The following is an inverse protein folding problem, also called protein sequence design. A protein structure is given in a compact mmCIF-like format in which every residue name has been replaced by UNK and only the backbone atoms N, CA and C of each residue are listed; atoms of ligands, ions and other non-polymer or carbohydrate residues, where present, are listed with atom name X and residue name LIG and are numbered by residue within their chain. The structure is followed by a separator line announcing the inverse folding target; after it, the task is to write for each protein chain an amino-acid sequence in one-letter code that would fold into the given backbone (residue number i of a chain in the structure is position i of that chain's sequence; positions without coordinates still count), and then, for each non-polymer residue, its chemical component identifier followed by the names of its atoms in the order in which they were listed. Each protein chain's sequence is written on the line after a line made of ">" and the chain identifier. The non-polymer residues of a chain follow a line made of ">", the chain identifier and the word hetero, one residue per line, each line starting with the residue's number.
data_IF_342119531910
#
_entry.id   IF_342119531910
#
_cell.length_a   1.000
_cell.length_b   1.000
_cell.length_c   1.000
_cell.angle_alpha   90.00
_cell.angle_beta   90.00
_cell.angle_gamma   90.00
#
_symmetry.space_group_name_H-M   'P 1'
#
loop_
_entity.id
_entity.type
_entity.pdbx_description
1 polymer ?
#
# COMPACT_ATOMS: atom_id res chain seq x y z
N UNK A 1 -31.71 40.38 -14.38
CA UNK A 1 -30.47 40.12 -14.08
C UNK A 1 -30.16 39.10 -12.44
N UNK A 2 -31.33 38.39 -12.22
CA UNK A 2 -31.18 37.40 -11.42
C UNK A 2 -31.00 36.38 -12.33
N UNK A 3 -31.06 35.86 -13.31
CA UNK A 3 -31.04 34.47 -14.36
C UNK A 3 -29.76 34.12 -14.50
N UNK A 4 -29.12 35.31 -15.31
CA UNK A 4 -27.42 34.79 -15.35
C UNK A 4 -26.59 34.42 -14.28
N UNK A 5 -26.71 35.21 -13.13
CA UNK A 5 -25.85 34.83 -11.77
C UNK A 5 -26.31 33.50 -11.57
N UNK A 6 -27.50 33.19 -11.49
CA UNK A 6 -27.73 31.50 -10.79
C UNK A 6 -27.17 30.89 -12.10
N UNK A 7 -27.16 30.56 -12.96
CA UNK A 7 -26.32 30.25 -14.42
C UNK A 7 -25.20 29.83 -14.19
N UNK A 8 -24.34 31.11 -14.08
CA UNK A 8 -23.19 30.60 -13.82
C UNK A 8 -22.32 30.08 -12.74
N UNK A 9 -23.35 30.46 -11.56
CA UNK A 9 -22.82 29.90 -10.63
C UNK A 9 -23.05 28.07 -10.22
N UNK A 10 -24.36 27.95 -11.14
CA UNK A 10 -24.57 26.47 -11.15
C UNK A 10 -23.45 25.88 -12.07
N UNK A 11 -22.86 26.60 -13.05
CA UNK A 11 -21.71 25.99 -13.72
C UNK A 11 -20.77 25.83 -13.26
N UNK A 12 -20.19 27.00 -12.29
CA UNK A 12 -19.02 26.77 -11.24
C UNK A 12 -19.54 25.16 -10.68
N UNK A 13 -20.29 25.27 -9.68
CA UNK A 13 -20.48 24.19 -9.40
C UNK A 13 -20.50 22.71 -10.27
N UNK A 14 -20.82 22.55 -11.08
CA UNK A 14 -20.66 21.53 -12.04
C UNK A 14 -19.05 21.37 -12.76
N UNK A 15 -18.70 22.49 -12.51
CA UNK A 15 -17.18 21.96 -13.07
C UNK A 15 -16.53 21.68 -11.63
N UNK A 16 -16.77 22.27 -10.82
CA UNK A 16 -16.11 21.93 -9.06
C UNK A 16 -16.22 20.40 -9.13
N UNK A 17 -17.47 19.83 -9.22
CA UNK A 17 -18.13 18.40 -9.14
C UNK A 17 -17.08 17.76 -10.50
N UNK A 18 -16.73 17.84 -11.52
CA UNK A 18 -15.89 17.21 -12.44
C UNK A 18 -14.73 17.54 -12.02
N UNK A 19 -14.34 18.69 -11.45
CA UNK A 19 -12.86 17.98 -10.59
C UNK A 19 -12.64 17.69 -9.39
N UNK A 20 -13.57 17.55 -8.53
CA UNK A 20 -13.25 16.32 -7.45
C UNK A 20 -13.42 15.41 -8.60
N UNK A 21 -14.53 15.14 -9.13
CA UNK A 21 -14.39 13.57 -10.06
C UNK A 21 -13.36 13.30 -10.88
N UNK A 22 -12.52 14.04 -11.55
CA UNK A 22 -10.90 13.93 -12.11
C UNK A 22 -10.31 13.82 -10.89
N UNK A 23 -9.82 13.98 -9.48
CA UNK A 23 -9.16 13.79 -8.62
C UNK A 23 -9.23 12.72 -8.49
N UNK A 24 -10.76 12.18 -8.04
CA UNK A 24 -10.91 10.46 -7.42
C UNK A 24 -10.64 9.80 -8.31
N UNK A 25 -10.12 10.22 -9.49
CA UNK A 25 -9.86 9.05 -10.93
C UNK A 25 -8.17 9.08 -10.89
N UNK A 26 -7.67 9.80 -10.55
CA UNK A 26 -6.50 10.13 -10.57
C UNK A 26 -5.04 9.93 -10.10
N UNK A 27 -5.53 9.66 -8.82
CA UNK A 27 -4.54 9.06 -7.79
C UNK A 27 -4.82 7.90 -7.26
N UNK A 28 -4.37 6.79 -6.39
CA UNK A 28 -4.37 5.73 -5.76
C UNK A 28 -4.42 5.68 -4.08
N UNK A 29 -3.54 7.44 -3.63
CA UNK A 29 -3.49 7.78 -2.61
C UNK A 29 -4.25 8.71 -1.86
N UNK A 30 -5.37 8.20 -0.95
CA UNK A 30 -6.21 8.61 -0.92
C UNK A 30 -6.03 10.42 0.06
N UNK A 31 -4.66 10.62 0.63
CA UNK A 31 -4.55 11.56 0.60
C UNK A 31 -4.43 12.70 -0.51
N UNK A 32 -3.74 12.46 -1.28
CA UNK A 32 -3.69 12.90 -2.92
C UNK A 32 -5.37 13.68 -3.29
N UNK A 33 -6.42 12.00 -3.20
CA UNK A 33 -7.67 12.58 -4.13
C UNK A 33 -7.75 13.90 -3.13
N UNK A 34 -8.25 13.41 -1.55
CA UNK A 34 -8.36 14.80 -0.50
C UNK A 34 -8.72 15.42 -0.45
N UNK A 35 -6.88 15.91 -1.00
CA UNK A 35 -6.60 17.29 -0.93
C UNK A 35 -6.76 17.88 -2.46
N UNK A 36 -7.30 16.87 -3.67
CA UNK A 36 -7.63 17.56 -4.60
C UNK A 36 -8.99 18.22 -4.72
N UNK A 37 -9.63 17.25 -3.41
CA UNK A 37 -11.26 17.64 -3.32
C UNK A 37 -11.39 18.83 -2.31
N UNK A 38 -10.48 19.16 -1.49
CA UNK A 38 -10.66 20.19 -0.83
C UNK A 38 -9.83 21.46 -1.27
N UNK A 39 -8.96 21.29 -2.54
CA UNK A 39 -8.93 22.43 -3.27
C UNK A 39 -10.07 23.33 -3.92
N UNK A 40 -10.62 22.12 -4.21
CA UNK A 40 -11.83 22.90 -5.19
C UNK A 40 -12.87 23.44 -4.26
N UNK A 41 -13.29 22.31 -2.95
CA UNK A 41 -14.25 22.93 -2.47
C UNK A 41 -13.70 23.85 -1.83
N UNK A 42 -12.77 24.35 -1.09
CA UNK A 42 -11.97 25.70 -0.80
C UNK A 42 -12.09 27.09 -2.24
N UNK A 43 -11.85 26.60 -2.98
CA UNK A 43 -12.00 27.47 -4.41
C UNK A 43 -13.49 27.76 -4.42
N UNK A 44 -14.63 26.90 -4.32
CA UNK A 44 -15.88 27.16 -4.77
C UNK A 44 -16.68 27.57 -3.41
N UNK A 45 -16.27 27.51 -2.57
CA UNK A 45 -16.78 28.28 -1.13
C UNK A 45 -15.83 29.76 -0.74
N UNK A 46 -14.90 29.70 -1.86
CA UNK A 46 -13.87 31.11 -1.57
C UNK A 46 -13.30 31.71 -0.08
N UNK A 47 -13.13 30.39 0.38
CA UNK A 47 -12.44 30.16 1.44
C UNK A 47 -10.96 30.62 1.64
N UNK A 48 -10.52 31.55 2.47
CA UNK A 48 -9.45 31.59 2.60
C UNK A 48 -8.11 30.58 2.97
N UNK A 49 -8.82 29.79 3.98
CA UNK A 49 -8.20 28.12 4.52
C UNK A 49 -9.41 27.48 4.13
N UNK A 50 -8.91 25.92 4.36
CA UNK A 50 -9.36 24.91 4.66
C UNK A 50 -8.80 23.56 5.22
N UNK A 51 -9.37 22.90 5.94
CA UNK A 51 -8.62 21.66 6.60
C UNK A 51 -9.92 20.43 6.67
N UNK A 52 -8.73 19.36 5.86
CA UNK A 52 -9.76 17.94 6.40
C UNK A 52 -9.25 17.74 8.04
N UNK A 53 -10.22 17.12 8.67
CA UNK A 53 -10.14 16.59 10.10
C UNK A 53 -10.36 15.06 9.48
N UNK A 54 -9.72 14.31 10.36
CA UNK A 54 -10.06 12.93 10.36
C UNK A 54 -9.85 12.36 11.54
N UNK A 55 -11.05 11.50 12.22
CA UNK A 55 -10.92 10.99 13.46
C UNK A 55 -9.99 9.16 13.13
N UNK A 56 -8.78 9.73 13.92
CA UNK A 56 -8.10 8.29 13.96
C UNK A 56 -8.96 7.22 14.73
N UNK A 57 -9.10 6.10 14.04
CA UNK A 57 -9.70 5.25 14.14
C UNK A 57 -9.13 3.92 15.83
N UNK A 58 -8.01 4.47 16.22
CA UNK A 58 -7.19 3.50 17.24
C UNK A 58 -7.02 4.54 17.80
N UNK A 59 -6.47 5.99 18.22
CA UNK A 59 -6.58 6.83 19.18
C UNK A 59 -7.96 7.47 19.38
N UNK A 60 -8.81 7.74 18.64
CA UNK A 60 -9.99 8.33 18.52
C UNK A 60 -9.84 9.77 18.85
N UNK A 61 -8.30 10.30 18.58
CA UNK A 61 -8.22 11.73 18.03
C UNK A 61 -8.58 12.53 17.16
N UNK A 62 -8.65 13.98 16.46
CA UNK A 62 -9.24 13.92 15.51
C UNK A 62 -8.10 14.96 14.82
N UNK A 63 -7.42 14.56 13.80
CA UNK A 63 -6.51 14.94 12.74
C UNK A 63 -6.13 15.36 11.70
N UNK A 64 -5.42 16.30 11.68
CA UNK A 64 -5.41 16.93 10.28
C UNK A 64 -4.96 15.81 9.00
N UNK A 65 -5.67 15.57 8.02
CA UNK A 65 -5.20 14.96 6.77
C UNK A 65 -4.65 15.53 5.87
N UNK A 66 -5.67 16.91 5.24
CA UNK A 66 -4.98 17.74 4.27
C UNK A 66 -5.14 19.36 5.00
N UNK A 67 -4.44 20.43 4.98
CA UNK A 67 -4.68 21.67 5.34
C UNK A 67 -4.27 22.36 3.96
N UNK A 68 -4.93 23.74 4.00
CA UNK A 68 -4.81 24.26 2.96
C UNK A 68 -4.79 26.06 2.98
N UNK A 69 -4.04 26.56 3.22
CA UNK A 69 -3.94 27.91 3.63
C UNK A 69 -2.83 28.48 3.79
N UNK A 70 -2.33 29.83 4.26
CA UNK A 70 -1.38 30.51 4.57
C UNK A 70 -0.09 29.62 5.89
N UNK A 71 -0.77 28.95 6.75
CA UNK A 71 -0.24 28.27 7.61
C UNK A 71 -0.19 26.68 8.16
N UNK A 72 0.45 26.55 6.69
CA UNK A 72 0.46 25.02 6.79
C UNK A 72 1.02 24.37 7.40
N UNK A 73 2.21 24.84 7.74
CA UNK A 73 3.32 23.92 8.84
C UNK A 73 3.30 24.39 10.37
N UNK A 74 2.28 25.32 10.34
CA UNK A 74 2.14 25.06 12.19
C UNK A 74 1.08 24.68 12.59
N UNK A 75 0.41 23.47 11.47
CA UNK A 75 -0.32 22.34 11.55
C UNK A 75 -0.16 21.24 12.02
N UNK A 76 1.30 20.91 12.01
CA UNK A 76 1.84 19.67 12.71
C UNK A 76 1.79 19.19 14.21
N UNK A 77 1.54 18.25 14.78
CA UNK A 77 1.29 18.00 15.50
C UNK A 77 0.26 17.96 16.13
N UNK A 78 -1.16 18.88 15.43
CA UNK A 78 -2.21 19.29 16.47
C UNK A 78 -3.07 18.41 15.74
N UNK A 79 -3.80 17.95 17.25
CA UNK A 79 -4.82 17.14 17.40
C UNK A 79 -6.02 17.79 17.98
N UNK A 80 -7.11 17.08 17.85
CA UNK A 80 -8.31 17.62 19.11
C UNK A 80 -9.05 16.21 19.56
N UNK A 81 -9.94 16.37 20.20
CA UNK A 81 -10.62 15.59 20.84
C UNK A 81 -12.52 15.87 20.52
N UNK A 82 -12.75 14.82 20.45
CA UNK A 82 -14.50 15.01 20.47
C UNK A 82 -14.72 15.84 21.42
N UNK A 83 -15.74 16.93 20.80
CA UNK A 83 -16.49 17.97 21.73
C UNK A 83 -15.00 19.08 21.81
N UNK A 84 -13.79 19.22 21.55
CA UNK A 84 -12.94 20.34 21.22
C UNK A 84 -13.01 21.00 19.98
N UNK A 85 -13.19 22.69 19.81
CA UNK A 85 -13.83 23.30 19.32
C UNK A 85 -14.90 23.16 18.15
N UNK A 86 -14.92 23.87 17.31
CA UNK A 86 -16.07 23.44 16.29
C UNK A 86 -16.05 22.32 15.38
N UNK A 87 -14.75 22.15 15.34
CA UNK A 87 -14.50 20.65 14.28
C UNK A 87 -14.76 19.54 15.23
N UNK A 88 -14.49 19.55 16.83
CA UNK A 88 -14.45 18.50 16.90
C UNK A 88 -16.19 18.10 17.93
N UNK A 89 -16.94 19.17 18.03
CA UNK A 89 -18.08 19.57 18.35
C UNK A 89 -18.96 19.16 17.06
N UNK A 90 -18.87 19.40 15.77
CA UNK A 90 -19.61 18.84 14.54
C UNK A 90 -19.31 17.23 14.39
N UNK A 91 -17.95 17.15 14.80
CA UNK A 91 -18.05 15.47 14.79
C UNK A 91 -18.70 14.27 15.75
N UNK A 92 -18.72 15.15 17.14
CA UNK A 92 -19.26 14.72 18.03
C UNK A 92 -20.75 14.61 17.83
N UNK A 93 -21.67 15.57 17.14
CA UNK A 93 -23.10 15.90 17.09
C UNK A 93 -23.30 15.54 15.63
N UNK A 94 -22.47 15.25 14.90
CA UNK A 94 -22.49 14.85 13.39
C UNK A 94 -24.13 15.99 12.53
N UNK A 95 -23.44 17.37 13.13
CA UNK A 95 -24.13 18.14 12.36
C UNK A 95 -23.76 19.36 12.29
N UNK A 96 -23.80 19.73 11.26
CA UNK A 96 -22.52 21.13 10.32
C UNK A 96 -23.25 22.42 11.23
N UNK A 97 -21.89 22.96 11.56
CA UNK A 97 -22.07 24.20 11.44
C UNK A 97 -21.49 25.71 10.59
N UNK A 98 -22.38 26.77 10.72
CA UNK A 98 -22.43 27.76 10.33
C UNK A 98 -22.19 28.72 11.29
N UNK A 99 -20.97 29.19 11.58
CA UNK A 99 -20.56 30.45 12.50
C UNK A 99 -19.87 31.15 11.80
N UNK A 100 -20.81 32.74 12.43
CA UNK A 100 -20.86 33.93 11.57
C UNK A 100 -19.58 34.73 12.30
N UNK A 101 -19.33 34.68 13.65
CA UNK A 101 -18.78 34.96 14.76
C UNK A 101 -18.03 34.26 15.17
N UNK A 102 -17.19 33.92 15.50
CA UNK A 102 -16.64 32.85 16.41
C UNK A 102 -16.41 33.24 17.63
N UNK A 103 -15.78 34.46 18.22
CA UNK A 103 -16.00 35.07 19.04
C UNK A 103 -17.11 35.11 20.51
N UNK A 104 -18.13 34.93 19.59
CA UNK A 104 -19.26 34.67 20.30
C UNK A 104 -19.53 33.40 20.45
N UNK A 105 -19.08 32.25 19.53
CA UNK A 105 -19.79 30.96 20.14
C UNK A 105 -18.93 30.14 21.24
N UNK A 106 -20.14 29.83 21.80
CA UNK A 106 -19.12 28.60 23.16
C UNK A 106 -18.51 27.79 22.93
N UNK A 107 -18.28 27.69 21.64
CA UNK A 107 -17.71 26.18 20.87
C UNK A 107 -16.35 26.57 20.73
N UNK A 108 -15.64 27.97 20.44
CA UNK A 108 -14.88 28.31 20.03
C UNK A 108 -13.85 28.51 20.72
N UNK A 109 -12.66 27.49 20.08
CA UNK A 109 -11.51 27.58 21.08
C UNK A 109 -10.12 28.03 20.43
N UNK A 110 -9.36 28.88 20.52
CA UNK A 110 -8.57 29.98 20.51
C UNK A 110 -7.30 29.43 20.08
N UNK A 111 -6.99 27.75 20.87
CA UNK A 111 -5.88 27.68 20.69
C UNK A 111 -5.17 27.46 19.24
N UNK A 112 -5.67 26.96 18.41
CA UNK A 112 -5.56 26.52 17.06
C UNK A 112 -5.10 28.20 16.45
N UNK A 113 -5.74 29.22 16.69
CA UNK A 113 -4.95 30.96 16.01
C UNK A 113 -4.07 31.03 16.90
N UNK A 114 -4.00 30.26 18.50
CA UNK A 114 -2.88 31.11 19.19
C UNK A 114 -1.63 30.42 18.49
N UNK A 115 -2.21 29.30 17.95
CA UNK A 115 -0.97 28.54 18.27
C UNK A 115 -0.03 28.75 16.32
N UNK A 116 -0.79 28.80 15.48
CA UNK A 116 -0.51 29.28 13.88
C UNK A 116 -0.76 30.87 13.81
N UNK A 117 -0.90 32.09 14.75
CA UNK A 117 -0.98 32.88 14.47
C UNK A 117 -2.38 33.29 13.76
N UNK A 118 -3.03 32.82 12.92
CA UNK A 118 -3.98 33.22 11.94
C UNK A 118 -5.98 33.78 12.66
N UNK A 119 -6.00 34.44 12.19
CA UNK A 119 -7.36 35.15 12.67
C UNK A 119 -8.34 34.48 12.06
N UNK A 120 -9.24 33.85 13.04
CA UNK A 120 -10.48 32.91 12.06
C UNK A 120 -11.51 34.13 13.05
N UNK A 121 -12.48 34.35 12.05
CA UNK A 121 -13.56 35.28 11.75
C UNK A 121 -14.59 34.57 11.68
N UNK A 122 -14.86 33.43 10.71
CA UNK A 122 -16.03 32.86 10.06
C UNK A 122 -15.61 31.31 9.94
N UNK A 123 -16.39 30.04 10.11
CA UNK A 123 -16.09 29.34 10.01
C UNK A 123 -17.28 28.49 9.62
N UNK A 124 -17.04 27.47 8.34
CA UNK A 124 -18.27 26.58 7.70
C UNK A 124 -17.87 25.31 8.09
N UNK A 125 -17.89 24.48 9.15
CA UNK A 125 -17.52 22.76 9.61
C UNK A 125 -18.94 22.21 8.76
N UNK A 126 -18.42 21.07 7.91
CA UNK A 126 -19.82 20.05 7.23
C UNK A 126 -18.74 18.61 7.97
N UNK A 127 -19.53 18.12 8.43
CA UNK A 127 -19.50 16.39 8.94
C UNK A 127 -18.97 15.34 8.00
N UNK A 128 -17.95 14.61 7.44
CA UNK A 128 -17.95 13.78 6.81
C UNK A 128 -18.32 12.21 7.61
N UNK A 129 -19.85 12.19 7.50
CA UNK A 129 -21.04 11.05 7.68
C UNK A 129 -20.92 9.73 7.05
N UNK A 130 -20.33 8.45 7.57
CA UNK A 130 -20.24 7.09 7.11
C UNK A 130 -21.01 6.39 8.38
N UNK A 131 -22.32 5.32 7.60
CA UNK A 131 -22.91 4.48 8.58
C UNK A 131 -23.31 5.00 9.71
N UNK A 132 -23.76 5.98 9.93
CA UNK A 132 -24.13 6.79 10.89
C UNK A 132 -23.31 7.30 12.16
N UNK A 133 -21.54 7.46 11.51
CA UNK A 133 -20.75 7.96 12.41
C UNK A 133 -20.14 9.10 11.87
N UNK A 134 -19.17 9.77 12.45
CA UNK A 134 -19.02 11.08 11.82
C UNK A 134 -17.19 10.53 11.64
N UNK A 135 -16.65 10.08 10.71
CA UNK A 135 -15.15 9.72 10.54
C UNK A 135 -14.37 10.73 10.16
N UNK A 136 -15.03 12.08 10.14
CA UNK A 136 -14.13 13.11 9.75
C UNK A 136 -15.19 14.53 9.51
N UNK A 137 -14.19 15.67 9.34
CA UNK A 137 -14.99 17.01 8.59
C UNK A 137 -14.04 17.76 8.01
N UNK A 138 -15.18 18.59 6.88
CA UNK A 138 -14.56 19.55 6.52
C UNK A 138 -14.83 20.99 6.84
N UNK A 139 -13.51 21.70 7.09
CA UNK A 139 -13.94 23.07 7.81
C UNK A 139 -13.15 23.91 6.79
N UNK A 140 -14.18 25.08 6.34
CA UNK A 140 -13.36 26.46 6.06
C UNK A 140 -13.73 27.68 7.09
N UNK A 141 -12.58 28.35 6.89
CA UNK A 141 -12.27 29.31 7.29
C UNK A 141 -11.93 30.54 6.77
N UNK A 142 -12.90 31.86 7.22
CA UNK A 142 -13.54 33.17 6.48
C UNK A 142 -12.81 33.01 4.96
N UNK A 143 -14.60 34.04 4.79
CA UNK A 143 -14.46 33.84 3.22
C UNK A 143 -13.49 35.08 2.67
N UNK A 144 -12.85 35.39 1.54
CA UNK A 144 -11.79 35.99 1.38
C UNK A 144 -12.23 37.48 0.46
N UNK A 145 -13.51 37.39 0.26
CA UNK A 145 -14.48 38.62 0.46
C UNK A 145 -15.12 39.25 0.87
N UNK A 146 -15.00 39.02 2.11
CA UNK A 146 -14.61 39.63 3.72
C UNK A 146 -16.38 39.33 4.36
N UNK A 147 -17.52 38.37 3.21
CA UNK A 147 -18.48 37.99 3.36
C UNK A 147 -18.67 36.91 4.22
N UNK A 148 -20.06 36.55 4.52
CA UNK A 148 -20.06 35.43 5.78
C UNK A 148 -20.87 34.43 4.57
N UNK A 149 -20.38 32.90 5.51
CA UNK A 149 -20.51 31.75 4.50
C UNK A 149 -22.11 31.85 4.50
N UNK A 150 -22.64 31.32 3.22
CA UNK A 150 -23.85 30.93 2.96
C UNK A 150 -24.88 29.49 3.42
N UNK A 151 -26.03 29.71 3.29
CA UNK A 151 -26.70 28.50 3.05
C UNK A 151 -26.47 27.78 1.93
N UNK A 152 -25.70 28.39 0.68
CA UNK A 152 -25.43 27.73 -0.56
C UNK A 152 -24.12 27.18 -0.57
N UNK A 153 -23.10 28.17 0.20
CA UNK A 153 -21.92 26.93 0.66
C UNK A 153 -22.16 25.70 1.54
N UNK A 154 -23.05 26.03 2.41
CA UNK A 154 -23.43 24.73 3.28
C UNK A 154 -23.79 23.72 2.46
N UNK A 155 -24.42 23.87 1.95
CA UNK A 155 -25.17 22.75 1.08
C UNK A 155 -24.12 22.38 0.18
N UNK A 156 -23.15 23.11 -0.57
CA UNK A 156 -22.15 22.20 -1.21
C UNK A 156 -20.90 21.64 -0.74
N UNK A 157 -20.95 22.43 0.77
CA UNK A 157 -19.78 21.49 1.58
C UNK A 157 -20.59 20.34 1.80
N UNK A 158 -21.51 20.39 2.59
CA UNK A 158 -22.29 19.14 2.75
C UNK A 158 -22.19 17.71 1.33
N UNK A 159 -22.65 18.62 0.21
CA UNK A 159 -22.71 17.29 -1.11
C UNK A 159 -20.94 17.23 -1.55
N UNK A 160 -20.09 17.75 -1.19
CA UNK A 160 -18.45 17.22 -1.17
C UNK A 160 -18.39 16.31 -0.01
N UNK A 161 -18.76 16.37 0.77
CA UNK A 161 -18.62 16.05 2.57
C UNK A 161 -18.99 14.21 2.58
N UNK A 162 -20.28 14.30 1.54
CA UNK A 162 -20.65 12.98 1.07
C UNK A 162 -20.21 11.87 0.15
N UNK A 163 -20.08 13.00 -0.77
CA UNK A 163 -18.37 12.49 -1.86
C UNK A 163 -17.21 11.74 -1.46
N UNK A 164 -17.07 12.88 -0.50
CA UNK A 164 -15.56 12.51 0.23
C UNK A 164 -15.59 11.15 1.25
N UNK A 165 -16.97 11.10 1.69
CA UNK A 165 -16.87 10.01 2.57
C UNK A 165 -16.86 8.39 1.87
N UNK A 166 -17.66 8.10 0.80
CA UNK A 166 -17.56 7.47 -0.19
C UNK A 166 -15.67 6.79 -0.55
N UNK A 167 -15.34 7.95 -0.75
CA UNK A 167 -13.62 7.84 -1.48
C UNK A 167 -12.90 6.92 0.16
N UNK A 168 -12.89 8.00 1.29
CA UNK A 168 -12.33 7.39 2.58
C UNK A 168 -12.42 6.26 3.04
N UNK A 169 -13.48 5.83 2.43
CA UNK A 169 -14.01 4.15 3.45
C UNK A 169 -13.45 3.23 2.03
N UNK A 170 -14.04 3.29 1.16
CA UNK A 170 -13.47 2.63 0.22
C UNK A 170 -11.81 2.74 -0.37
N UNK A 171 -11.07 3.64 -0.17
CA UNK A 171 -9.55 3.36 0.35
C UNK A 171 -9.05 2.77 1.67
N UNK A 172 -9.74 3.12 2.76
CA UNK A 172 -9.92 1.86 3.72
C UNK A 172 -10.08 0.68 3.62
N UNK A 173 -11.30 -0.04 2.88
CA UNK A 173 -11.73 -0.86 2.84
C UNK A 173 -10.43 -1.74 1.81
N UNK A 174 -9.92 -0.80 0.81
CA UNK A 174 -9.12 -1.54 -0.17
C UNK A 174 -8.15 -2.05 0.27
N UNK A 175 -7.37 -0.76 1.58
CA UNK A 175 -5.89 -1.34 1.85
C UNK A 175 -6.48 -2.77 3.27
N UNK A 176 -7.53 -2.29 3.74
CA UNK A 176 -7.70 -3.40 5.10
C UNK A 176 -7.84 -4.37 3.95
N UNK A 177 -8.40 -5.13 3.15
CA UNK A 177 -8.34 -6.28 2.16
C UNK A 177 -6.98 -6.67 1.52
N UNK A 178 -6.16 -5.49 1.58
CA UNK A 178 -4.66 -6.00 1.09
C UNK A 178 -3.77 -6.32 1.99
N UNK A 179 -4.39 -5.89 2.97
CA UNK A 179 -3.46 -6.27 4.05
C UNK A 179 -3.70 -7.63 5.00
N UNK A 180 -4.75 -7.77 4.61
CA UNK A 180 -5.55 -9.31 5.01
C UNK A 180 -5.09 -10.25 4.17
N UNK A 181 -4.96 -10.13 2.73
CA UNK A 181 -4.84 -10.98 1.57
C UNK A 181 -3.01 -11.55 1.90
N UNK A 182 -2.55 -10.14 1.98
CA UNK A 182 -0.85 -10.54 2.42
C UNK A 182 -0.38 -11.10 3.89
N UNK A 183 -1.41 -11.06 5.19
CA UNK A 183 -1.38 -11.99 6.17
C UNK A 183 -1.90 -13.47 5.75
N UNK A 184 -2.75 -13.48 4.97
CA UNK A 184 -3.31 -14.63 4.41
C UNK A 184 -1.94 -15.64 3.99
N UNK A 185 -1.86 -14.77 2.87
CA UNK A 185 -0.37 -15.67 2.35
C UNK A 185 0.62 -16.01 3.08
N UNK A 186 1.67 -15.18 4.01
CA UNK A 186 1.97 -15.06 4.72
C UNK A 186 2.30 -16.27 5.77
N UNK A 187 0.60 -16.81 5.91
CA UNK A 187 0.04 -17.63 7.10
C UNK A 187 0.60 -18.74 6.34
N UNK A 188 -0.12 -18.75 4.89
CA UNK A 188 0.08 -20.30 4.32
C UNK A 188 1.66 -20.59 3.85
N UNK A 189 2.29 -19.66 3.74
CA UNK A 189 3.97 -19.89 3.46
C UNK A 189 4.25 -20.07 4.87
N UNK A 190 4.28 -19.62 5.96
CA UNK A 190 4.77 -20.10 7.34
C UNK A 190 4.32 -21.22 7.63
N UNK A 191 2.84 -22.40 6.87
CA UNK A 191 2.47 -23.03 7.34
C UNK A 191 3.59 -24.18 6.35
N UNK A 192 3.40 -24.03 5.58
CA UNK A 192 4.40 -24.94 4.99
C UNK A 192 5.78 -24.80 5.32
N UNK A 193 6.52 -23.34 5.66
CA UNK A 193 7.72 -23.45 5.91
C UNK A 193 8.12 -24.04 7.35
N UNK A 194 6.56 -24.61 8.17
CA UNK A 194 6.69 -24.90 9.52
C UNK A 194 6.35 -26.90 9.39
N UNK A 195 6.07 -27.06 8.36
CA UNK A 195 6.25 -28.48 7.44
C UNK A 195 7.85 -29.06 7.79
N UNK A 196 8.63 -28.11 7.24
CA UNK A 196 10.00 -28.37 6.66
C UNK A 196 10.48 -27.59 7.71
N UNK A 197 11.59 -28.33 8.70
CA UNK A 197 12.22 -27.97 9.69
C UNK A 197 13.34 -26.83 9.20
N UNK A 198 14.01 -27.18 7.75
CA UNK A 198 14.97 -26.70 7.46
C UNK A 198 14.82 -25.27 6.80
N UNK A 199 13.42 -24.99 6.35
CA UNK A 199 12.53 -23.66 5.88
C UNK A 199 12.54 -22.71 6.42
N UNK A 200 12.31 -23.08 8.26
CA UNK A 200 11.85 -21.56 8.82
C UNK A 200 12.90 -20.27 8.64
N UNK A 201 11.26 -19.29 8.13
CA UNK A 201 11.42 -18.47 7.89
C UNK A 201 12.42 -17.76 6.62
N UNK A 202 12.46 -19.47 5.53
CA UNK A 202 12.84 -19.28 4.76
C UNK A 202 12.44 -17.88 3.30
N UNK A 203 10.88 -18.15 3.42
CA UNK A 203 9.99 -17.46 2.28
C UNK A 203 10.49 -15.71 2.69
N UNK A 204 10.59 -15.99 3.93
CA UNK A 204 10.34 -14.22 4.16
C UNK A 204 11.73 -13.56 3.70
N UNK A 205 12.59 -14.40 4.41
CA UNK A 205 13.85 -13.49 3.64
C UNK A 205 14.19 -13.96 2.39
N UNK A 206 13.85 -14.86 1.35
CA UNK A 206 13.37 -15.12 0.37
C UNK A 206 12.35 -13.77 -0.43
N UNK A 207 11.31 -13.70 -0.11
CA UNK A 207 10.40 -12.35 -0.25
C UNK A 207 11.66 -10.78 -0.03
N UNK A 208 12.11 -10.77 0.97
CA UNK A 208 13.19 -9.40 1.54
C UNK A 208 13.87 -9.62 0.85
N UNK A 209 14.98 -10.97 0.11
CA UNK A 209 16.01 -10.42 -0.62
C UNK A 209 15.36 -10.21 -2.46
N UNK A 210 14.26 -10.53 -2.99
CA UNK A 210 13.59 -10.50 -4.01
C UNK A 210 12.96 -9.32 -4.21
N UNK A 211 12.40 -8.82 -2.90
CA UNK A 211 11.57 -7.46 -2.97
C UNK A 211 12.99 -5.88 -3.12
N UNK A 212 13.83 -6.71 -2.96
CA UNK A 212 15.43 -5.65 -2.95
C UNK A 212 16.03 -5.51 -4.13
N UNK A 213 16.48 -6.46 -4.51
CA UNK A 213 16.03 -6.99 -6.06
C UNK A 213 15.56 -6.33 -7.17
N UNK A 214 14.17 -6.34 -7.06
CA UNK A 214 13.15 -5.43 -7.36
C UNK A 214 13.41 -3.74 -7.43
N UNK A 215 13.44 -3.31 -6.09
CA UNK A 215 13.65 -2.42 -5.89
C UNK A 215 14.88 -1.36 -6.26
N UNK A 216 16.27 -1.94 -6.93
CA UNK A 216 17.31 -2.32 -7.67
C UNK A 216 16.90 -1.86 -9.10
N UNK A 217 16.56 -2.89 -9.38
CA UNK A 217 15.80 -2.93 -10.74
C UNK A 217 14.93 -1.62 -11.30
N UNK A 218 14.14 -0.95 -10.69
CA UNK A 218 13.28 0.35 -10.54
C UNK A 218 11.79 -0.33 -10.61
N UNK A 219 11.15 -1.47 -9.90
CA UNK A 219 10.04 -1.47 -10.00
C UNK A 219 9.32 -0.55 -8.93
N UNK A 220 7.71 -0.68 -9.64
CA UNK A 220 7.15 0.57 -8.49
C UNK A 220 6.56 -0.40 -7.59
N UNK A 221 5.54 0.25 -6.75
CA UNK A 221 5.09 -0.25 -5.79
C UNK A 221 3.82 -1.26 -6.00
N UNK A 222 3.51 -1.32 -6.78
CA UNK A 222 2.64 -2.60 -7.21
C UNK A 222 2.98 -3.55 -8.20
N UNK A 223 4.38 -3.62 -8.50
CA UNK A 223 5.29 -4.64 -9.00
C UNK A 223 6.19 -5.21 -7.86
N UNK A 224 6.79 -4.67 -6.95
CA UNK A 224 6.53 -5.12 -6.11
C UNK A 224 5.88 -5.90 -4.75
N UNK A 225 4.78 -5.57 -4.50
CA UNK A 225 3.61 -6.03 -4.27
C UNK A 225 3.36 -7.65 -4.37
N UNK A 226 3.33 -7.60 -6.25
CA UNK A 226 3.13 -8.59 -7.19
C UNK A 226 4.37 -9.65 -6.54
N UNK A 227 5.63 -8.55 -6.73
CA UNK A 227 6.85 -9.89 -6.39
C UNK A 227 7.01 -10.33 -4.95
N UNK A 228 6.21 -9.67 -4.30
CA UNK A 228 6.25 -10.05 -2.60
C UNK A 228 5.61 -11.19 -2.28
N UNK A 229 4.23 -10.86 -2.79
CA UNK A 229 3.39 -12.12 -3.03
C UNK A 229 3.57 -13.77 -3.45
N UNK A 230 4.26 -13.29 -4.84
CA UNK A 230 5.03 -14.15 -5.41
C UNK A 230 5.84 -14.91 -4.93
N UNK A 231 7.06 -14.21 -4.21
CA UNK A 231 8.14 -15.03 -3.20
C UNK A 231 7.57 -16.13 -1.99
N UNK A 232 6.66 -15.39 -1.24
CA UNK A 232 5.52 -16.44 -0.66
C UNK A 232 5.31 -17.63 -0.63
N UNK A 233 4.16 -17.24 -1.99
CA UNK A 233 4.15 -18.30 -2.95
C UNK A 233 4.80 -19.58 -3.43
N UNK A 234 6.32 -18.51 -3.83
CA UNK A 234 6.81 -19.62 -4.87
C UNK A 234 7.20 -21.08 -4.56
N UNK A 235 6.94 -21.52 -3.58
CA UNK A 235 7.11 -23.04 -2.50
C UNK A 235 5.78 -23.39 -2.35
N UNK A 236 4.70 -22.68 -2.32
CA UNK A 236 3.38 -23.86 -1.91
C UNK A 236 2.69 -25.22 -2.46
N UNK A 237 3.45 -25.28 -3.58
CA UNK A 237 3.37 -26.88 -4.32
C UNK A 237 4.20 -28.14 -3.25
N UNK A 238 5.11 -27.52 -2.05
CA UNK A 238 5.55 -28.65 -1.17
C UNK A 238 4.30 -29.41 -0.33
N UNK A 239 3.46 -28.37 -0.15
CA UNK A 239 2.11 -29.51 0.23
C UNK A 239 1.85 -30.42 -0.62
N UNK A 240 2.07 -30.61 -1.49
CA UNK A 240 2.01 -31.97 -2.21
C UNK A 240 2.93 -33.35 -2.71
N UNK A 241 3.81 -32.59 -1.78
CA UNK A 241 5.33 -33.69 -1.56
C UNK A 241 4.74 -34.84 -0.46
N UNK A 242 5.11 -35.86 -0.26
CA UNK A 242 5.40 -36.69 0.67
C UNK A 242 6.11 -36.54 1.95
N UNK A 243 6.22 -36.55 2.94
CA UNK A 243 7.05 -36.40 3.91
C UNK A 243 8.33 -37.27 4.29
N UNK A 244 8.28 -38.05 3.74
CA UNK A 244 9.12 -39.46 3.27
C UNK A 244 10.11 -38.80 2.27
N UNK A 245 9.80 -38.41 1.61
CA UNK A 245 10.98 -37.43 0.80
C UNK A 245 10.93 -36.45 0.81
N UNK A 246 10.02 -35.54 1.62
CA UNK A 246 10.45 -33.86 1.94
C UNK A 246 11.69 -33.58 2.81
N UNK A 247 11.24 -34.84 4.02
CA UNK A 247 12.41 -34.38 5.27
C UNK A 247 13.05 -35.80 5.06
N UNK A 248 13.60 -36.23 4.03
CA UNK A 248 14.63 -37.02 3.74
C UNK A 248 15.85 -36.81 4.16
N UNK A 249 16.14 -37.15 4.88
CA UNK A 249 17.90 -37.18 5.48
C UNK A 249 19.17 -37.51 4.78
N UNK A 250 18.60 -38.47 3.67
CA UNK A 250 19.62 -38.80 2.93
C UNK A 250 19.78 -38.22 1.65
N UNK A 251 20.66 -39.30 0.87
CA UNK A 251 20.60 -38.82 -0.64
C UNK A 251 19.61 -39.39 -0.95
N UNK A 252 18.45 -38.01 -2.16
CA UNK A 252 17.45 -38.97 -2.89
C UNK A 252 18.01 -39.55 -4.09
N UNK A 253 17.26 -40.39 -3.97
CA UNK A 253 17.05 -41.56 -5.42
C UNK A 253 16.76 -40.15 -6.76
N UNK A 254 16.87 -41.04 -8.01
CA UNK A 254 16.53 -39.77 -9.15
C UNK A 254 14.85 -39.55 -9.02
N UNK A 255 14.25 -40.88 -8.80
CA UNK A 255 12.48 -40.93 -8.75
C UNK A 255 12.28 -39.78 -7.67
N UNK A 256 12.80 -39.85 -6.45
CA UNK A 256 12.63 -38.74 -5.01
C UNK A 256 13.28 -37.82 -5.53
N UNK A 257 13.99 -37.85 -6.48
CA UNK A 257 14.33 -36.39 -6.73
C UNK A 257 13.48 -35.83 -7.57
N UNK A 258 13.13 -36.47 -8.93
CA UNK A 258 12.25 -35.85 -9.55
C UNK A 258 10.33 -35.83 -9.33
N UNK A 259 10.34 -36.25 -7.66
CA UNK A 259 9.16 -36.21 -7.29
C UNK A 259 8.66 -35.44 -6.58
N UNK A 260 10.19 -34.44 -5.87
CA UNK A 260 10.19 -32.74 -5.60
C UNK A 260 10.26 -32.37 -6.18
N UNK A 261 10.68 -32.15 -7.64
CA UNK A 261 10.57 -31.13 -9.08
C UNK A 261 9.00 -31.03 -9.12
N UNK A 262 7.89 -32.03 -9.02
CA UNK A 262 6.54 -31.76 -8.94
C UNK A 262 6.18 -30.52 -8.27
N UNK A 263 6.56 -29.80 -7.05
CA UNK A 263 6.53 -28.81 -6.30
C UNK A 263 5.78 -27.60 -7.25
N UNK A 264 6.62 -27.61 -8.53
CA UNK A 264 6.36 -26.44 -9.27
C UNK A 264 5.13 -26.89 -9.86
N UNK A 265 4.83 -27.47 -10.41
CA UNK A 265 3.24 -27.97 -11.02
C UNK A 265 2.23 -27.83 -10.31
N UNK A 266 2.73 -28.34 -8.76
CA UNK A 266 1.33 -28.43 -7.42
C UNK A 266 1.36 -27.13 -7.29
N UNK A 267 2.31 -26.26 -7.04
CA UNK A 267 2.19 -25.17 -6.64
C UNK A 267 1.47 -24.32 -7.40
N UNK A 268 1.80 -24.45 -9.18
CA UNK A 268 1.24 -23.28 -10.40
C UNK A 268 -0.26 -24.19 -10.34
N UNK A 269 -0.18 -25.62 -10.23
CA UNK A 269 -2.14 -25.99 -10.37
C UNK A 269 -2.79 -25.29 -8.57
N UNK A 270 -2.31 -25.41 -7.66
CA UNK A 270 -3.08 -24.65 -6.10
C UNK A 270 -3.12 -23.03 -6.78
N UNK A 271 -2.36 -22.29 -7.42
CA UNK A 271 -2.65 -21.07 -7.28
C UNK A 271 -3.81 -20.48 -8.55
N UNK A 272 -3.57 -21.42 -9.25
CA UNK A 272 -4.86 -21.47 -11.03
C UNK A 272 -6.07 -21.65 -9.83
N UNK A 273 -6.21 -22.25 -8.80
CA UNK A 273 -7.77 -21.97 -8.28
C UNK A 273 -7.63 -20.92 -7.55
N UNK A 274 -7.38 -19.46 -7.78
CA UNK A 274 -7.39 -18.29 -7.08
C UNK A 274 -8.45 -17.43 -8.64
N UNK A 275 -9.54 -16.80 -8.17
CA UNK A 275 -10.30 -16.37 -9.43
C UNK A 275 -10.05 -14.87 -8.42
N UNK A 276 -10.01 -13.35 -9.53
CA UNK A 276 -10.15 -13.76 -11.13
C UNK A 276 -8.17 -14.24 -11.57
N UNK A 277 -8.32 -15.09 -12.04
CA UNK A 277 -6.70 -15.49 -12.83
C UNK A 277 -5.70 -14.04 -13.00
N UNK A 278 -6.70 -13.82 -14.01
CA UNK A 278 -5.56 -12.28 -14.34
C UNK A 278 -4.84 -11.35 -12.95
N UNK A 279 -5.26 -11.90 -11.91
CA UNK A 279 -4.95 -11.07 -10.73
C UNK A 279 -3.93 -12.03 -9.94
N UNK A 280 -3.75 -12.89 -10.33
CA UNK A 280 -2.76 -14.01 -9.86
C UNK A 280 -1.45 -14.65 -10.52
N UNK A 281 -1.80 -14.33 -11.96
CA UNK A 281 -0.36 -14.68 -12.88
C UNK A 281 0.37 -14.75 -12.37
N UNK A 282 1.46 -13.70 -12.03
CA UNK A 282 2.79 -13.42 -11.90
C UNK A 282 2.73 -14.59 -10.45
N UNK A 283 2.36 -14.46 -9.48
CA UNK A 283 2.62 -15.93 -8.64
C UNK A 283 2.25 -17.60 -9.54
N UNK A 284 1.57 -17.65 -10.29
CA UNK A 284 1.34 -18.49 -11.14
C UNK A 284 3.02 -19.01 -11.65
N UNK A 285 3.09 -17.74 -12.48
CA UNK A 285 4.31 -18.04 -13.06
C UNK A 285 5.79 -18.00 -12.32
N UNK A 286 5.69 -17.67 -10.77
CA UNK A 286 6.95 -17.61 -10.79
C UNK A 286 6.65 -19.10 -9.68
N UNK A 287 5.70 -19.49 -9.02
CA UNK A 287 5.41 -20.71 -8.81
C UNK A 287 6.34 -22.46 -9.69
N UNK A 288 5.95 -21.66 -11.01
CA UNK A 288 6.31 -22.79 -11.93
C UNK A 288 7.39 -22.73 -12.39
N UNK A 289 7.90 -21.49 -12.56
CA UNK A 289 9.06 -21.31 -13.49
C UNK A 289 10.25 -20.63 -11.85
N UNK A 290 10.45 -20.21 -11.33
CA UNK A 290 11.38 -20.39 -10.48
C UNK A 290 12.59 -21.07 -10.02
N UNK A 291 12.43 -22.40 -10.51
CA UNK A 291 13.63 -23.12 -10.76
C UNK A 291 14.06 -23.86 -12.11
N UNK A 292 13.79 -22.76 -12.92
CA UNK A 292 14.37 -23.03 -14.05
C UNK A 292 15.53 -21.69 -14.21
N UNK A 293 16.63 -22.23 -15.02
CA UNK A 293 17.93 -22.41 -15.23
C UNK A 293 18.06 -21.22 -16.37
N UNK A 294 18.91 -20.06 -16.56
CA UNK A 294 18.63 -19.28 -17.42
C UNK A 294 19.43 -19.65 -18.92
N UNK A 295 19.97 -20.84 -18.23
CA UNK A 295 20.65 -21.58 -19.70
C UNK A 295 19.47 -22.31 -20.31
N UNK A 296 18.57 -22.81 -19.99
CA UNK A 296 17.59 -24.03 -19.97
C UNK A 296 17.46 -25.30 -19.81
N UNK A 297 18.64 -25.43 -18.51
CA UNK A 297 19.17 -26.77 -18.30
C UNK A 297 18.11 -26.96 -16.60
N UNK A 298 16.84 -25.94 -16.75
CA UNK A 298 15.95 -25.93 -15.63
C UNK A 298 14.89 -26.97 -15.34
N UNK A 299 13.77 -26.53 -14.50
CA UNK A 299 12.61 -27.45 -14.62
C UNK A 299 11.33 -26.54 -14.32
N UNK A 300 10.42 -26.84 -14.39
CA UNK A 300 9.76 -28.02 -14.92
C UNK A 300 9.86 -28.35 -16.96
N UNK A 301 9.79 -26.98 -17.57
CA UNK A 301 10.04 -26.71 -18.69
C UNK A 301 11.11 -26.68 -19.81
N UNK A 302 12.36 -26.34 -19.27
CA UNK A 302 13.75 -25.94 -19.71
C UNK A 302 13.39 -24.84 -20.66
N UNK A 303 12.80 -23.66 -19.96
CA UNK A 303 12.27 -22.42 -20.35
C UNK A 303 14.47 -21.75 -20.32
N UNK A 304 14.47 -20.94 -21.70
CA UNK A 304 15.91 -20.42 -21.53
C UNK A 304 15.88 -18.48 -21.54
N UNK A 305 17.05 -17.75 -21.07
CA UNK A 305 17.18 -16.95 -21.11
C UNK A 305 15.79 -15.62 -20.78
N UNK A 306 15.50 -14.97 -21.60
CA UNK A 306 13.90 -14.01 -21.35
C UNK A 306 12.86 -14.40 -21.07
N UNK A 307 13.05 -15.85 -21.91
CA UNK A 307 11.45 -16.50 -22.09
C UNK A 307 11.15 -17.08 -20.69
N UNK A 308 11.75 -17.17 -19.35
CA UNK A 308 11.94 -17.65 -18.10
C UNK A 308 10.95 -16.04 -17.68
N UNK A 309 9.94 -15.68 -17.26
CA UNK A 309 9.31 -14.81 -16.61
C UNK A 309 10.27 -13.62 -15.64
N UNK A 310 10.62 -12.46 -15.56
CA UNK A 310 11.88 -11.51 -14.81
C UNK A 310 11.48 -11.99 -13.50
N UNK A 311 10.36 -11.74 -12.98
CA UNK A 311 9.72 -12.58 -10.95
C UNK A 311 10.20 -13.60 -10.91
N UNK A 312 10.11 -15.24 -11.68
CA UNK A 312 10.39 -16.19 -11.49
C UNK A 312 11.82 -16.23 -11.74
N UNK A 313 12.80 -15.63 -12.42
CA UNK A 313 14.53 -15.36 -12.38
C UNK A 313 14.83 -14.48 -11.19
N UNK A 314 13.39 -13.51 -10.71
CA UNK A 314 14.23 -12.64 -9.06
C UNK A 314 14.12 -13.79 -8.22
N UNK A 315 12.52 -14.65 -8.18
CA UNK A 315 12.82 -15.14 -7.06
C UNK A 315 13.72 -16.56 -7.12
N UNK A 316 13.88 -17.29 -8.13
CA UNK A 316 15.05 -18.12 -8.04
C UNK A 316 16.29 -17.89 -7.56
N UNK A 317 16.83 -16.65 -8.03
CA UNK A 317 18.51 -16.48 -7.53
C UNK A 317 18.15 -16.04 -6.18
N UNK A 318 16.79 -15.71 -5.54
CA UNK A 318 16.55 -15.10 -4.20
C UNK A 318 16.75 -16.30 -3.13
N UNK A 319 15.79 -17.49 -3.91
CA UNK A 319 16.13 -18.78 -3.13
C UNK A 319 17.29 -19.48 -3.19
N UNK A 320 17.86 -19.33 -4.70
CA UNK A 320 19.14 -19.65 -4.54
C UNK A 320 20.38 -19.44 -3.27
N UNK A 321 20.40 -18.12 -3.36
CA UNK A 321 21.11 -17.03 -2.39
C UNK A 321 20.65 -17.52 -0.94
N UNK A 322 19.89 -17.35 -0.71
CA UNK A 322 19.06 -17.97 0.41
C UNK A 322 19.30 -19.06 1.20
N UNK A 323 19.20 -20.40 0.05
CA UNK A 323 19.78 -21.71 0.16
C UNK A 323 21.58 -21.72 0.46
N UNK A 324 22.04 -21.01 -0.21
CA UNK A 324 23.48 -20.86 0.08
C UNK A 324 24.02 -20.49 1.39
N UNK A 325 23.26 -19.71 1.90
CA UNK A 325 23.23 -18.60 3.29
C UNK A 325 23.19 -18.85 4.30
N UNK A 326 21.58 -19.71 4.84
CA UNK A 326 21.13 -20.48 5.69
C UNK A 326 21.68 -21.89 6.01
N UNK A 327 21.46 -22.08 7.85
CA UNK A 327 21.88 -23.35 7.70
C UNK A 327 21.07 -24.83 7.12
N UNK A 328 21.44 -25.38 6.53
CA UNK A 328 21.01 -26.73 6.18
C UNK A 328 22.32 -27.79 6.90
N UNK A 329 21.19 -29.13 7.30
CA UNK A 329 22.31 -30.41 8.31
C UNK A 329 22.95 -30.74 6.76
N UNK A 330 23.09 -30.86 5.88
CA UNK A 330 23.62 -31.72 4.95
C UNK A 330 24.50 -31.16 4.01
N UNK A 331 24.75 -29.67 4.47
CA UNK A 331 25.49 -28.80 3.92
C UNK A 331 26.02 -27.74 4.70
N UNK A 332 27.44 -27.38 4.40
CA UNK A 332 28.15 -26.26 5.22
C UNK A 332 27.08 -24.64 4.74
N UNK A 333 26.99 -23.96 5.70
CA UNK A 333 26.47 -22.60 5.26
C UNK A 333 27.77 -21.96 4.72
N UNK A 334 27.49 -21.18 3.72
CA UNK A 334 28.66 -20.20 2.72
C UNK A 334 28.42 -19.27 3.57
N UNK A 335 29.48 -18.52 3.27
CA UNK A 335 29.43 -16.84 3.71
C UNK A 335 28.70 -16.15 3.20
N UNK A 336 28.24 -14.89 2.95
CA UNK A 336 28.30 -14.01 2.24
C UNK A 336 29.03 -13.99 0.75
N UNK A 337 30.32 -13.72 1.02
CA UNK A 337 31.63 -13.09 0.10
C UNK A 337 31.43 -14.75 -0.65
N UNK A 338 31.37 -16.06 0.05
CA UNK A 338 31.14 -17.48 -0.70
C UNK A 338 30.23 -17.74 -1.59
N UNK A 339 29.08 -17.27 -1.12
CA UNK A 339 27.59 -16.99 -1.84
C UNK A 339 27.84 -15.95 -3.25
N UNK A 340 28.18 -15.36 -2.96
CA UNK A 340 28.72 -14.35 -4.12
C UNK A 340 29.56 -14.61 -5.35
N UNK A 341 30.68 -15.39 -4.75
CA UNK A 341 31.59 -15.80 -5.68
C UNK A 341 31.00 -16.65 -6.70
N UNK A 342 29.84 -17.72 -5.69
CA UNK A 342 29.27 -18.98 -6.67
C UNK A 342 28.20 -18.18 -7.56
N UNK A 343 27.48 -16.53 -7.16
CA UNK A 343 26.58 -16.35 -7.89
C UNK A 343 27.49 -15.83 -8.98
N UNK A 344 28.41 -15.33 -9.29
CA UNK A 344 29.51 -15.20 -10.02
C UNK A 344 29.76 -16.13 -10.90
N UNK A 345 29.87 -17.27 -10.48
CA UNK A 345 30.43 -18.68 -11.45
C UNK A 345 28.77 -19.12 -11.98
N UNK A 346 28.18 -19.17 -11.39
CA UNK A 346 27.07 -19.40 -12.43
C UNK A 346 25.85 -18.30 -13.04
N UNK A 347 26.59 -17.40 -13.15
CA UNK A 347 26.25 -16.15 -14.31
C UNK A 347 26.17 -16.57 -15.89
N UNK A 348 24.72 -16.64 -16.54
CA UNK A 348 25.09 -16.81 -17.58
C UNK A 348 24.43 -18.31 -17.74
N UNK A 349 24.66 -18.98 -16.58
CA UNK A 349 24.27 -20.71 -16.59
C UNK A 349 23.16 -20.67 -16.04
N UNK A 350 22.95 -20.76 -14.90
CA UNK A 350 21.89 -20.67 -13.98
C UNK A 350 21.32 -19.21 -13.76
N UNK A 351 22.37 -18.73 -13.99
CA UNK A 351 21.29 -16.87 -13.00
C UNK A 351 21.69 -16.16 -14.11
N UNK A 352 20.57 -15.14 -14.39
CA UNK A 352 20.13 -14.62 -15.07
C UNK A 352 21.57 -13.15 -15.30
N UNK A 353 22.50 -12.53 -16.00
CA UNK A 353 23.39 -11.93 -15.92
C UNK A 353 23.50 -10.43 -15.05
N UNK A 354 22.58 -10.37 -15.51
CA UNK A 354 21.70 -8.54 -14.86
C UNK A 354 21.37 -8.75 -13.20
N UNK A 355 20.47 -10.08 -13.04
CA UNK A 355 20.34 -10.24 -11.81
C UNK A 355 21.10 -10.39 -10.70
N UNK A 356 22.26 -11.16 -11.48
CA UNK A 356 23.74 -11.19 -10.57
C UNK A 356 24.30 -10.45 -10.49
N UNK A 357 24.45 -9.06 -11.33
CA UNK A 357 24.77 -7.90 -10.79
C UNK A 357 24.30 -6.86 -10.07
N UNK A 358 22.77 -7.34 -9.94
CA UNK A 358 22.17 -6.48 -9.10
C UNK A 358 22.38 -7.09 -7.76
N UNK A 359 22.68 -8.42 -7.36
CA UNK A 359 22.83 -8.91 -6.56
C UNK A 359 23.95 -8.53 -5.77
N UNK A 360 25.20 -8.68 -6.22
CA UNK A 360 26.30 -8.24 -5.97
C UNK A 360 26.37 -6.65 -5.41
N UNK A 361 25.30 -6.18 -6.12
CA UNK A 361 25.68 -4.49 -5.67
C UNK A 361 25.12 -4.08 -4.93
N UNK A 362 23.98 -5.33 -4.47
CA UNK A 362 23.32 -4.58 -3.22
C UNK A 362 24.12 -5.79 -1.92
N UNK A 363 24.71 -6.48 -2.05
CA UNK A 363 25.49 -7.31 -1.10
C UNK A 363 26.29 -6.43 -0.76
N UNK A 364 27.86 -5.53 -1.88
CA UNK A 364 28.84 -4.82 -1.99
C UNK A 364 28.27 -3.53 -1.10
N UNK A 365 26.93 -3.29 -0.87
CA UNK A 365 26.29 -1.88 -0.44
C UNK A 365 25.93 -1.93 1.02
N UNK A 366 25.80 -3.32 1.52
CA UNK A 366 25.20 -3.85 2.80
C UNK A 366 23.71 -4.00 2.58
N UNK A 367 22.90 -3.70 1.58
CA UNK A 367 21.87 -3.90 1.35
C UNK A 367 21.00 -5.55 1.48
N UNK A 368 22.13 -6.62 2.09
CA UNK A 368 21.05 -7.95 1.83
C UNK A 368 21.63 -7.78 3.51
N UNK A 369 20.74 -7.58 4.45
CA UNK A 369 20.99 -8.39 5.68
C UNK A 369 20.11 -10.31 5.82
N UNK A 370 21.24 -10.51 6.32
CA UNK A 370 20.94 -11.88 6.64
C UNK A 370 20.68 -12.02 8.36
N UNK A 371 19.33 -12.23 8.94
CA UNK A 371 19.09 -12.07 10.11
C UNK A 371 19.76 -13.57 10.57
N UNK A 372 20.86 -13.69 11.75
CA UNK A 372 20.80 -14.85 12.06
C UNK A 372 19.68 -15.39 12.75
#
# INVERSE_FOLDING_TARGET
>A
MNYSNNYEAGLEELNAYMGIASAINSSREMEQILRGVLIEAQRVVDADAATLWLVNGKTELIEPLVVIGPKIKEFEGIFLKKGEGIAGKVIEQREAALVTDVLNDPSWADRIDFITGFTTRSILTVPIIWDEKAIGCFQFVNKRDGNLFSKDDLRFGMSVSNLSAMVIVNTRLYEEQRILLMSITRTLSAAIDARDPYTKGHSERVKQIAVKVGEKLGFDAQELEKLEMAAFLHDIGKIGIPDNILLSQDKLTIEEYDRIKEHTNIGAKIISMIEPSSNIEYAYQVALYHQEKFDGTGYPTGLKGNDIPLMARIVGIADAFDAMTSYRPYRKTMSIDEAAEELVRQKGTQFDPELVDAMLSLINGGGVIIYE
#
